data_IF_491635762566
#
_entry.id   IF_491635762566
#
_cell.length_a   1.000
_cell.length_b   1.000
_cell.length_c   1.000
_cell.angle_alpha   90.00
_cell.angle_beta   90.00
_cell.angle_gamma   90.00
#
_symmetry.space_group_name_H-M   'P 1'
#
loop_
_entity.id
_entity.type
_entity.pdbx_description
1 polymer ?
#
# COMPACT_ATOMS: atom_id res chain seq x y z
N UNK A 1 -4.89 -3.14 0.72
CA UNK A 1 -6.05 -2.24 2.28
C UNK A 1 -7.03 -2.75 1.91
N UNK A 2 -8.06 -3.79 3.04
CA UNK A 2 -9.19 -3.88 3.14
C UNK A 2 -9.69 -3.45 2.86
N UNK A 3 -11.63 -3.63 1.45
CA UNK A 3 -12.12 -2.59 1.17
C UNK A 3 -12.80 -2.54 2.02
N UNK A 4 -13.22 -3.64 3.25
CA UNK A 4 -14.51 -3.60 4.19
C UNK A 4 -14.35 -2.92 5.31
N UNK A 5 -12.82 -3.09 6.05
CA UNK A 5 -12.34 -2.39 7.43
C UNK A 5 -11.41 -1.20 7.32
N UNK A 6 -11.02 -1.03 5.90
CA UNK A 6 -10.26 0.20 5.17
C UNK A 6 -8.71 -0.13 6.11
N UNK A 7 -8.53 -1.51 6.92
CA UNK A 7 -7.50 -1.31 7.13
C UNK A 7 -6.54 -1.61 6.63
N UNK A 8 -4.93 -1.56 6.69
CA UNK A 8 -3.87 -1.71 5.58
C UNK A 8 -3.30 -3.40 6.04
N UNK A 9 -3.58 -4.21 5.61
CA UNK A 9 -2.92 -5.86 6.02
C UNK A 9 -1.25 -5.94 5.60
N UNK A 10 -0.94 -4.89 4.56
CA UNK A 10 0.70 -5.07 4.47
C UNK A 10 1.14 -4.26 3.60
N UNK A 11 2.43 -3.70 3.56
CA UNK A 11 2.70 -3.01 2.57
C UNK A 11 4.04 -3.54 2.11
N UNK A 12 4.70 -2.66 1.11
CA UNK A 12 6.26 -3.31 1.04
C UNK A 12 6.90 -1.47 0.23
N UNK A 13 8.38 -1.03 0.48
CA UNK A 13 8.58 -0.19 0.70
C UNK A 13 9.60 -0.45 -1.14
N UNK A 14 9.39 0.39 -2.19
CA UNK A 14 10.32 -0.10 -3.00
C UNK A 14 9.80 1.03 -4.17
N UNK A 15 10.61 1.00 -5.26
CA UNK A 15 10.45 1.68 -6.88
C UNK A 15 8.73 1.12 -7.36
N UNK A 16 8.45 1.71 -8.00
CA UNK A 16 7.75 1.02 -9.46
C UNK A 16 7.73 0.08 -10.28
N UNK A 17 8.22 -1.22 -9.62
CA UNK A 17 8.96 -2.27 -10.34
C UNK A 17 7.98 -3.36 -10.15
N UNK A 18 7.36 -3.94 -11.14
CA UNK A 18 6.67 -5.95 -11.12
C UNK A 18 7.52 -6.46 -9.67
N UNK A 19 8.65 -6.56 -9.43
CA UNK A 19 9.64 -7.17 -8.28
C UNK A 19 8.84 -6.87 -7.18
N UNK A 20 8.63 -5.67 -6.84
CA UNK A 20 8.10 -5.00 -5.42
C UNK A 20 6.25 -5.30 -5.42
N UNK A 21 5.75 -5.16 -6.43
CA UNK A 21 4.40 -5.97 -6.66
C UNK A 21 4.49 -7.69 -6.16
N UNK A 22 5.09 -8.20 -6.74
CA UNK A 22 5.20 -9.53 -6.08
C UNK A 22 5.62 -9.89 -4.91
N UNK A 23 6.50 -9.01 -4.67
CA UNK A 23 6.74 -9.29 -2.63
C UNK A 23 5.23 -8.57 -2.04
N UNK A 24 5.04 -7.82 -2.67
CA UNK A 24 3.72 -7.84 -1.67
C UNK A 24 2.43 -9.01 -1.88
N UNK A 25 2.63 -8.99 -3.16
CA UNK A 25 1.27 -10.30 -3.61
C UNK A 25 1.67 -11.03 -2.77
N UNK A 26 3.20 -11.75 -2.38
CA UNK A 26 3.50 -12.86 -1.49
C UNK A 26 2.83 -12.72 -0.16
N UNK A 27 2.92 -11.35 0.49
CA UNK A 27 2.93 -11.39 1.92
C UNK A 27 1.43 -11.17 2.10
N UNK A 28 0.45 -10.58 0.59
CA UNK A 28 -1.28 -10.71 0.69
C UNK A 28 -1.35 -12.17 0.73
N UNK A 29 -0.60 -13.15 0.54
CA UNK A 29 -1.55 -15.02 0.67
C UNK A 29 -1.64 -15.25 1.52
N UNK A 30 -1.66 -15.34 2.79
CA UNK A 30 -2.06 -15.75 4.00
C UNK A 30 -3.41 -15.22 4.36
N UNK A 31 -4.09 -13.89 3.95
CA UNK A 31 -4.64 -13.59 4.00
C UNK A 31 -6.00 -13.77 3.39
N UNK A 32 -6.20 -14.76 2.23
CA UNK A 32 -6.94 -15.73 1.69
C UNK A 32 -8.06 -14.53 0.80
N UNK A 33 -6.89 -13.55 -0.05
CA UNK A 33 -7.63 -12.11 -0.42
C UNK A 33 -8.60 -12.71 -1.99
N UNK A 34 -10.27 -12.75 -2.01
CA UNK A 34 -10.63 -12.90 -3.31
C UNK A 34 -10.57 -12.31 -4.35
N UNK A 35 -10.64 -11.02 -4.14
CA UNK A 35 -11.10 -10.12 -5.10
C UNK A 35 -9.97 -8.53 -5.10
N UNK A 36 -9.41 -7.96 -5.91
CA UNK A 36 -8.15 -6.97 -6.59
C UNK A 36 -9.12 -6.04 -7.00
N UNK A 37 -9.01 -4.76 -6.14
CA UNK A 37 -9.42 -3.26 -6.68
C UNK A 37 -8.14 -2.43 -7.04
N UNK A 38 -8.17 -2.16 -8.48
CA UNK A 38 -6.96 -1.93 -8.81
C UNK A 38 -7.05 -0.52 -9.62
N UNK A 39 -6.09 0.33 -10.06
CA UNK A 39 -6.03 1.56 -11.14
C UNK A 39 -5.54 0.30 -12.03
N UNK A 40 -5.81 0.86 -13.55
CA UNK A 40 -5.09 0.45 -14.58
C UNK A 40 -3.60 0.41 -14.55
N UNK A 41 -2.72 -0.01 -13.95
CA UNK A 41 -0.97 -0.61 -14.17
C UNK A 41 -1.29 -1.67 -15.13
N UNK A 42 -0.36 -1.98 -16.08
CA UNK A 42 -0.20 -3.03 -16.46
C UNK A 42 0.41 -4.31 -16.00
N UNK A 43 1.19 -4.09 -14.63
CA UNK A 43 1.73 -5.09 -13.80
C UNK A 43 1.06 -5.69 -12.94
N UNK A 44 -0.52 -5.04 -12.71
CA UNK A 44 -1.63 -5.89 -11.99
C UNK A 44 -2.30 -6.82 -13.02
N UNK A 45 -2.53 -6.13 -14.55
CA UNK A 45 -2.95 -6.94 -15.31
C UNK A 45 -1.87 -8.39 -15.77
N UNK A 46 -0.58 -7.74 -15.30
CA UNK A 46 0.54 -9.41 -15.70
C UNK A 46 0.37 -10.24 -14.50
N UNK A 47 -0.33 -10.14 -13.54
CA UNK A 47 0.08 -10.85 -12.35
C UNK A 47 -1.17 -11.39 -11.15
N UNK A 48 -2.40 -10.69 -11.70
CA UNK A 48 -3.40 -10.92 -10.83
C UNK A 48 -4.75 -11.74 -12.06
N UNK A 49 -5.41 -12.68 -11.19
CA UNK A 49 -6.07 -13.68 -11.97
C UNK A 49 -7.30 -12.49 -12.69
N UNK A 50 -7.78 -12.09 -14.35
CA UNK A 50 -8.64 -11.45 -14.49
C UNK A 50 -10.31 -11.43 -13.52
N UNK A 51 -10.52 -12.41 -13.37
CA UNK A 51 -11.66 -12.93 -12.92
C UNK A 51 -11.75 -12.21 -11.53
N UNK A 52 -10.82 -12.06 -10.53
CA UNK A 52 -10.65 -12.14 -9.39
C UNK A 52 -10.27 -10.14 -9.59
N UNK A 53 -9.78 -9.52 -10.31
CA UNK A 53 -9.31 -8.30 -10.80
C UNK A 53 -10.22 -7.34 -11.18
N UNK A 54 -10.59 -6.00 -10.42
CA UNK A 54 -11.87 -5.14 -10.97
C UNK A 54 -10.69 -4.01 -10.66
N UNK A 55 -10.90 -3.11 -12.18
CA UNK A 55 -10.04 -2.07 -12.71
C UNK A 55 -11.31 -1.27 -12.99
N UNK A 56 -10.66 0.14 -11.83
CA UNK A 56 -11.66 0.78 -11.83
C UNK A 56 -11.63 2.08 -10.66
N UNK A 57 -11.90 3.36 -10.66
CA UNK A 57 -11.55 4.64 -10.06
C UNK A 57 -12.73 4.58 -8.58
N UNK A 58 -14.01 3.96 -8.86
CA UNK A 58 -15.17 3.46 -7.78
C UNK A 58 -14.85 2.61 -6.43
N UNK A 59 -13.87 2.29 -6.65
CA UNK A 59 -13.43 1.06 -5.25
C UNK A 59 -11.68 1.51 -4.85
N UNK A 60 -11.14 2.55 -5.50
CA UNK A 60 -9.64 2.82 -4.93
C UNK A 60 -9.67 4.33 -4.36
N UNK A 61 -10.86 4.48 -4.66
CA UNK A 61 -11.12 5.93 -3.61
C UNK A 61 -10.13 6.26 -1.94
N UNK A 62 -10.43 5.09 -1.82
CA UNK A 62 -9.99 4.77 -0.18
C UNK A 62 -8.74 4.82 -0.06
N UNK A 63 -8.07 4.33 -0.59
CA UNK A 63 -6.81 4.02 -0.86
C UNK A 63 -6.05 4.93 -1.13
N UNK A 64 -6.64 5.88 -2.38
CA UNK A 64 -5.98 6.87 -2.37
C UNK A 64 -6.17 8.10 -1.61
N UNK A 65 -6.72 8.30 -0.79
CA UNK A 65 -7.27 9.53 0.29
C UNK A 65 -6.55 8.79 1.46
N UNK A 66 -6.10 8.15 1.71
CA UNK A 66 -5.13 7.41 2.83
C UNK A 66 -3.49 7.37 2.32
N UNK A 67 -3.43 7.34 1.10
CA UNK A 67 -2.19 7.92 0.45
C UNK A 67 -1.80 9.40 0.65
N UNK A 68 -2.78 10.36 -0.08
CA UNK A 68 -3.10 11.36 0.62
C UNK A 68 -2.49 12.26 1.81
N UNK A 69 -3.03 11.18 2.78
CA UNK A 69 -2.81 11.89 4.43
C UNK A 69 -1.18 11.27 4.67
N UNK A 70 -1.24 9.92 4.22
CA UNK A 70 0.31 9.44 4.51
C UNK A 70 1.51 10.25 3.64
N UNK A 71 1.18 10.65 2.39
CA UNK A 71 2.01 11.82 2.16
C UNK A 71 2.09 13.04 2.41
N UNK A 72 1.28 13.64 3.33
CA UNK A 72 1.17 14.76 4.28
C UNK A 72 2.04 14.76 4.92
N UNK A 73 1.86 13.74 5.79
CA UNK A 73 2.48 13.53 7.42
C UNK A 73 3.73 13.23 6.85
N UNK A 74 4.45 12.35 5.94
CA UNK A 74 5.71 12.01 5.53
C UNK A 74 6.51 13.41 5.21
N UNK A 75 5.67 14.32 4.42
CA UNK A 75 6.46 15.69 4.30
C UNK A 75 6.56 16.70 5.11
N UNK A 76 5.82 16.54 6.39
CA UNK A 76 5.67 17.59 7.67
C UNK A 76 6.65 16.44 8.45
N UNK A 77 6.78 15.14 8.51
CA UNK A 77 8.25 14.73 9.10
C UNK A 77 9.56 14.84 8.91
N UNK A 78 9.65 14.96 7.11
CA UNK A 78 11.04 15.34 6.47
C UNK A 78 11.32 16.93 6.19
N UNK A 79 10.44 17.83 7.22
CA UNK A 79 10.80 19.39 7.82
C UNK A 79 10.78 19.12 8.81
N UNK A 80 10.50 18.49 9.86
CA UNK A 80 11.03 18.08 11.18
C UNK A 80 12.12 17.62 11.11
N UNK A 81 12.97 16.54 10.58
CA UNK A 81 14.00 16.14 10.14
C UNK A 81 14.94 16.10 9.33
N UNK A 82 16.20 16.28 9.31
CA UNK A 82 17.05 15.92 8.31
C UNK A 82 16.89 14.85 7.51
N UNK A 83 16.64 14.34 8.28
CA UNK A 83 17.10 12.54 7.50
C UNK A 83 15.56 12.41 7.25
N UNK A 84 16.00 11.78 5.65
CA UNK A 84 14.92 10.92 4.88
C UNK A 84 15.61 9.37 4.25
N UNK A 85 14.91 8.36 4.89
CA UNK A 85 15.49 7.15 4.57
C UNK A 85 14.18 5.98 5.26
N UNK A 86 14.57 5.22 4.60
CA UNK A 86 13.45 4.19 4.32
C UNK A 86 13.53 3.45 5.86
N UNK A 87 14.60 3.71 6.50
CA UNK A 87 14.74 2.92 8.34
C UNK A 87 13.68 4.18 9.12
N UNK A 88 12.97 5.19 8.58
CA UNK A 88 12.76 6.29 9.41
C UNK A 88 10.94 5.79 8.73
N UNK A 89 10.87 5.74 7.69
CA UNK A 89 9.46 5.68 6.97
C UNK A 89 9.07 4.44 7.37
N UNK A 90 9.67 2.99 7.63
CA UNK A 90 8.86 1.87 7.72
C UNK A 90 8.13 1.93 9.02
N UNK A 91 8.93 2.24 10.50
CA UNK A 91 8.57 2.54 11.51
C UNK A 91 7.64 3.61 11.71
N UNK A 92 6.92 4.98 10.91
CA UNK A 92 6.22 5.25 11.09
C UNK A 92 5.15 4.88 10.21
N UNK A 93 5.02 4.47 9.68
CA UNK A 93 3.91 3.24 8.85
C UNK A 93 3.22 2.33 9.68
N UNK A 94 4.67 1.70 10.47
CA UNK A 94 4.39 0.93 11.33
C UNK A 94 3.26 1.34 12.64
N UNK A 95 3.82 2.62 13.16
CA UNK A 95 3.21 3.34 14.43
C UNK A 95 1.63 3.98 13.61
N UNK A 96 1.66 4.24 12.35
CA UNK A 96 0.49 4.66 11.91
C UNK A 96 -1.20 4.28 11.47
N UNK A 97 -0.16 3.00 11.20
CA UNK A 97 -1.47 2.15 10.19
C UNK A 97 -1.49 0.45 11.16
N UNK A 98 -0.58 0.31 11.75
CA UNK A 98 -0.61 -1.30 12.67
C UNK A 98 -0.50 -0.76 14.19
N UNK A 99 -0.25 0.56 14.57
CA UNK A 99 -0.15 0.32 16.03
C UNK A 99 0.64 -0.06 16.66
N UNK A 100 1.96 -0.44 16.01
CA UNK A 100 3.23 -1.05 16.81
C UNK A 100 4.29 0.23 16.58
N UNK A 101 4.83 -0.19 18.10
CA UNK A 101 6.19 1.02 18.49
C UNK A 101 7.13 -0.38 17.73
N UNK A 102 7.81 0.19 17.33
CA UNK A 102 9.08 0.03 17.04
C UNK A 102 10.09 0.08 17.41
#
# INVERSE_FOLDING_TARGET
>A
MDHRSGQVLTYVLGTHQDTVFLKLKRLLEPFGITRFYTDNWGTYQRHLDSKRHQIGIQHTQKIERKHLTLRTHIKRLARKTICFSNIVIGPFINRYEFGVQV
#
